data_IF_595802779697
#
_entry.id   IF_595802779697
#
_cell.length_a   1.000
_cell.length_b   1.000
_cell.length_c   1.000
_cell.angle_alpha   90.00
_cell.angle_beta   90.00
_cell.angle_gamma   90.00
#
_symmetry.space_group_name_H-M   'P 1'
#
loop_
_entity.id
_entity.type
_entity.pdbx_description
1 polymer ?
#
# COMPACT_ATOMS: atom_id res chain seq x y z
N UNK A 1 -25.86 29.84 -68.64
CA UNK A 1 -24.30 29.57 -68.70
C UNK A 1 -24.01 28.54 -67.92
N UNK A 2 -24.23 26.86 -68.07
CA UNK A 2 -24.21 26.18 -67.31
C UNK A 2 -22.79 25.17 -67.13
N UNK A 3 -22.15 25.32 -65.91
CA UNK A 3 -20.70 24.43 -65.95
C UNK A 3 -21.19 23.26 -65.27
N UNK A 4 -21.13 21.63 -66.25
CA UNK A 4 -21.13 21.18 -65.28
C UNK A 4 -19.97 20.65 -64.51
N UNK A 5 -19.76 19.93 -63.20
CA UNK A 5 -18.73 19.36 -62.64
C UNK A 5 -18.78 18.34 -62.78
N UNK A 6 -18.19 17.47 -63.36
CA UNK A 6 -17.90 16.21 -63.71
C UNK A 6 -17.45 15.43 -62.38
N UNK A 7 -18.04 14.38 -62.28
CA UNK A 7 -18.04 13.11 -60.75
C UNK A 7 -17.35 11.64 -61.76
N UNK A 8 -16.17 12.18 -61.69
CA UNK A 8 -15.55 10.97 -61.83
C UNK A 8 -14.62 10.17 -60.60
N UNK A 9 -15.38 10.29 -59.74
CA UNK A 9 -13.96 9.65 -58.82
C UNK A 9 -14.14 7.94 -59.08
N UNK A 10 -12.70 7.41 -59.37
CA UNK A 10 -12.53 5.83 -59.85
C UNK A 10 -13.61 4.93 -58.76
N UNK A 11 -13.82 4.13 -59.39
CA UNK A 11 -14.27 2.66 -58.36
C UNK A 11 -13.37 1.86 -57.89
N UNK A 12 -12.00 2.73 -57.67
CA UNK A 12 -11.26 1.68 -57.20
C UNK A 12 -10.96 1.68 -55.64
N UNK A 13 -11.36 2.89 -55.46
CA UNK A 13 -11.14 3.43 -53.78
C UNK A 13 -12.07 2.72 -52.70
N UNK A 14 -13.48 2.23 -53.40
CA UNK A 14 -14.36 1.59 -52.49
C UNK A 14 -14.36 0.07 -52.21
N UNK A 15 -13.42 -0.92 -53.26
CA UNK A 15 -12.86 -2.36 -52.53
C UNK A 15 -12.04 -2.61 -51.47
N UNK A 16 -11.56 -1.29 -51.45
CA UNK A 16 -10.39 -1.80 -49.98
C UNK A 16 -10.19 -1.58 -48.91
N UNK A 17 -11.42 -1.21 -48.45
CA UNK A 17 -11.82 -0.97 -46.78
C UNK A 17 -12.40 -2.16 -46.50
N UNK A 18 -13.37 -2.78 -47.51
CA UNK A 18 -14.49 -3.71 -46.39
C UNK A 18 -13.81 -4.78 -46.45
N UNK A 19 -12.67 -5.21 -47.10
CA UNK A 19 -12.18 -6.86 -47.65
C UNK A 19 -11.42 -7.54 -46.76
N UNK A 20 -10.76 -6.93 -45.38
CA UNK A 20 -9.75 -6.73 -44.24
C UNK A 20 -10.91 -7.47 -42.90
N UNK A 21 -12.44 -7.15 -43.16
CA UNK A 21 -12.80 -7.83 -41.53
C UNK A 21 -13.63 -9.29 -42.07
N UNK A 22 -13.58 -9.19 -43.81
CA UNK A 22 -14.56 -10.75 -43.95
C UNK A 22 -13.91 -11.78 -44.65
N UNK A 23 -12.52 -11.78 -44.42
CA UNK A 23 -11.75 -12.57 -45.28
C UNK A 23 -10.89 -13.90 -45.25
N UNK A 24 -11.69 -14.87 -44.66
CA UNK A 24 -11.46 -16.26 -44.57
C UNK A 24 -12.98 -17.36 -45.31
N UNK A 25 -14.04 -16.46 -45.30
CA UNK A 25 -15.28 -17.43 -45.44
C UNK A 25 -15.94 -17.23 -47.33
N UNK A 26 -14.92 -17.09 -48.24
CA UNK A 26 -15.52 -17.13 -49.33
C UNK A 26 -14.53 -17.51 -50.45
N UNK A 27 -13.18 -18.03 -49.67
CA UNK A 27 -12.16 -19.29 -50.59
C UNK A 27 -12.77 -20.41 -50.52
N UNK A 28 -12.53 -20.86 -51.88
CA UNK A 28 -12.99 -22.05 -52.24
C UNK A 28 -12.42 -23.14 -51.16
N UNK A 29 -12.64 -24.54 -51.08
CA UNK A 29 -12.14 -24.94 -49.63
C UNK A 29 -10.61 -25.78 -49.71
N UNK A 30 -10.09 -25.48 -50.75
CA UNK A 30 -8.53 -25.71 -51.58
C UNK A 30 -7.75 -25.16 -51.27
N UNK A 31 -8.38 -23.22 -50.80
CA UNK A 31 -7.04 -22.19 -50.82
C UNK A 31 -7.49 -21.54 -49.61
N UNK A 32 -8.47 -22.56 -48.32
CA UNK A 32 -7.91 -22.15 -47.29
C UNK A 32 -7.18 -22.73 -46.35
N UNK A 33 -6.37 -21.15 -46.04
CA UNK A 33 -4.60 -21.72 -45.41
C UNK A 33 -5.39 -22.73 -44.12
N UNK A 34 -4.42 -23.87 -44.03
CA UNK A 34 -4.20 -24.52 -42.60
C UNK A 34 -4.86 -23.84 -41.42
N UNK A 35 -6.27 -24.53 -40.86
CA UNK A 35 -6.20 -23.73 -39.56
C UNK A 35 -4.86 -24.42 -38.65
N UNK A 36 -4.28 -23.22 -37.93
CA UNK A 36 -3.21 -23.88 -37.23
C UNK A 36 -3.86 -24.92 -36.30
N UNK A 37 -3.22 -26.48 -36.07
CA UNK A 37 -3.61 -27.45 -35.48
C UNK A 37 -2.68 -26.59 -34.41
N UNK A 38 -3.31 -26.76 -33.11
CA UNK A 38 -2.62 -26.40 -31.88
C UNK A 38 -1.44 -27.70 -31.17
N UNK A 39 -0.60 -27.59 -32.13
CA UNK A 39 0.43 -28.58 -31.72
C UNK A 39 0.12 -28.76 -30.15
N UNK A 40 0.18 -29.95 -29.82
CA UNK A 40 0.69 -30.68 -28.29
C UNK A 40 1.99 -30.43 -28.17
N UNK A 41 2.70 -29.19 -27.38
CA UNK A 41 3.86 -28.79 -26.86
C UNK A 41 4.44 -30.03 -26.36
N UNK A 42 5.69 -30.92 -26.74
CA UNK A 42 6.00 -31.60 -25.89
C UNK A 42 6.52 -31.23 -24.32
N UNK A 43 6.22 -31.82 -23.51
CA UNK A 43 6.45 -31.50 -22.19
C UNK A 43 7.67 -31.43 -21.82
N UNK A 44 9.11 -31.47 -22.57
CA UNK A 44 10.23 -30.73 -22.63
C UNK A 44 10.06 -29.19 -23.13
N UNK A 45 9.44 -29.39 -23.94
CA UNK A 45 9.41 -27.20 -24.29
C UNK A 45 8.55 -27.14 -23.31
N UNK A 46 7.42 -27.34 -22.84
CA UNK A 46 6.47 -26.75 -21.87
C UNK A 46 7.57 -26.51 -20.89
N UNK A 47 8.55 -27.40 -20.11
CA UNK A 47 9.26 -27.19 -19.14
C UNK A 47 9.67 -26.30 -19.17
N UNK A 48 10.48 -26.28 -20.59
CA UNK A 48 11.76 -25.35 -20.33
C UNK A 48 10.95 -23.70 -20.90
N UNK A 49 9.84 -23.84 -21.47
CA UNK A 49 9.48 -22.30 -21.62
C UNK A 49 9.13 -21.39 -20.60
N UNK A 50 7.79 -22.86 -19.77
CA UNK A 50 6.80 -22.15 -18.39
C UNK A 50 7.12 -23.16 -17.32
N UNK A 51 7.49 -24.31 -18.17
CA UNK A 51 7.30 -25.32 -16.52
C UNK A 51 8.24 -24.76 -15.07
N UNK A 52 9.79 -24.20 -15.93
CA UNK A 52 10.18 -24.35 -14.55
C UNK A 52 10.21 -22.68 -13.71
N UNK A 53 9.40 -21.74 -14.51
CA UNK A 53 8.64 -20.65 -13.78
C UNK A 53 8.01 -21.14 -12.58
N UNK A 54 6.98 -22.64 -12.99
CA UNK A 54 6.19 -22.48 -11.79
C UNK A 54 7.14 -23.22 -10.73
N UNK A 55 7.77 -24.33 -10.78
CA UNK A 55 8.57 -24.40 -10.23
C UNK A 55 9.35 -23.58 -8.98
N UNK A 56 10.08 -22.32 -9.78
CA UNK A 56 10.58 -21.05 -9.29
C UNK A 56 9.38 -20.34 -8.42
N UNK A 57 8.51 -20.38 -8.71
CA UNK A 57 7.27 -19.82 -8.30
C UNK A 57 6.92 -20.80 -7.14
N UNK A 58 6.52 -21.97 -6.89
CA UNK A 58 6.68 -22.82 -6.10
C UNK A 58 7.69 -22.68 -4.56
N UNK A 59 8.89 -22.88 -4.73
CA UNK A 59 9.84 -22.66 -4.42
C UNK A 59 9.57 -21.45 -3.40
N UNK A 60 9.42 -20.06 -4.17
CA UNK A 60 9.34 -18.72 -3.34
C UNK A 60 8.15 -18.59 -2.56
N UNK A 61 7.34 -19.29 -3.03
CA UNK A 61 6.06 -19.44 -2.00
C UNK A 61 6.34 -20.28 -0.87
N UNK A 62 6.81 -21.34 -0.65
CA UNK A 62 6.67 -22.13 0.28
C UNK A 62 8.11 -21.23 1.11
N UNK A 63 8.87 -20.66 0.54
CA UNK A 63 10.04 -19.69 1.15
C UNK A 63 9.38 -18.62 2.25
N UNK A 64 8.27 -17.77 1.43
CA UNK A 64 7.50 -16.89 2.21
C UNK A 64 6.36 -17.32 2.76
N UNK A 65 6.04 -18.83 2.90
CA UNK A 65 5.04 -19.14 3.65
C UNK A 65 5.67 -19.92 5.08
N UNK A 66 7.40 -20.52 5.12
CA UNK A 66 7.67 -20.79 6.27
C UNK A 66 7.39 -20.32 7.51
N UNK A 67 7.70 -18.92 7.69
CA UNK A 67 7.77 -18.48 8.58
C UNK A 67 6.70 -17.63 9.07
N UNK A 68 5.43 -17.75 8.33
CA UNK A 68 3.95 -17.45 8.98
C UNK A 68 3.50 -18.35 9.46
N UNK A 69 4.16 -20.08 9.03
CA UNK A 69 3.25 -21.55 9.27
C UNK A 69 3.84 -21.42 11.17
N UNK A 70 5.77 -20.85 10.83
CA UNK A 70 6.05 -20.87 12.26
C UNK A 70 5.67 -20.15 13.21
N UNK A 71 4.93 -19.08 12.65
CA UNK A 71 4.41 -17.56 13.74
C UNK A 71 2.88 -18.99 14.30
N UNK A 72 2.02 -19.45 12.96
CA UNK A 72 0.97 -19.86 13.39
C UNK A 72 1.29 -21.17 14.41
N UNK A 73 2.48 -22.15 14.00
CA UNK A 73 2.74 -23.37 15.06
C UNK A 73 2.81 -22.83 16.37
N UNK A 74 3.68 -21.49 16.47
CA UNK A 74 4.36 -21.00 17.71
C UNK A 74 3.16 -20.46 18.67
N UNK A 75 1.95 -19.71 17.68
CA UNK A 75 0.77 -19.84 18.19
C UNK A 75 -0.28 -20.23 19.06
N UNK A 76 0.16 -21.59 18.72
CA UNK A 76 -0.77 -22.56 19.11
C UNK A 76 -0.16 -23.30 20.36
N UNK A 77 1.06 -23.11 20.49
CA UNK A 77 1.90 -24.29 21.31
C UNK A 77 1.38 -23.96 22.40
N UNK A 78 0.98 -24.56 23.69
CA UNK A 78 0.81 -24.15 25.04
C UNK A 78 1.67 -23.83 25.77
N UNK A 79 3.21 -24.91 25.53
CA UNK A 79 4.36 -24.59 26.24
C UNK A 79 4.98 -23.03 25.86
N UNK A 80 4.65 -22.30 24.98
CA UNK A 80 4.82 -20.62 24.95
C UNK A 80 6.35 -20.25 25.05
N UNK A 81 7.20 -21.46 24.91
CA UNK A 81 8.72 -20.88 25.03
C UNK A 81 9.53 -21.09 23.51
N UNK A 82 10.63 -20.26 23.42
CA UNK A 82 11.26 -20.28 22.15
C UNK A 82 11.59 -21.99 21.44
N UNK A 83 11.96 -22.81 22.69
CA UNK A 83 12.87 -23.94 22.14
C UNK A 83 11.65 -24.77 22.17
N UNK A 84 10.49 -25.19 22.57
CA UNK A 84 9.39 -25.95 23.05
C UNK A 84 8.47 -25.57 22.03
N UNK A 85 9.10 -24.52 20.92
CA UNK A 85 8.19 -23.59 19.47
C UNK A 85 8.94 -24.63 18.61
N UNK A 86 10.19 -25.54 18.54
CA UNK A 86 10.84 -26.00 17.25
C UNK A 86 10.45 -27.28 16.90
N UNK A 87 9.50 -27.73 17.07
CA UNK A 87 8.52 -28.40 16.60
C UNK A 87 7.39 -27.91 16.03
N UNK A 88 7.36 -28.02 14.81
CA UNK A 88 5.67 -27.24 13.96
C UNK A 88 4.42 -28.42 14.35
N UNK A 89 3.38 -27.72 15.29
CA UNK A 89 2.26 -28.04 15.42
C UNK A 89 2.40 -29.16 16.35
N UNK A 90 3.68 -29.28 17.37
CA UNK A 90 3.57 -30.46 18.09
C UNK A 90 2.46 -30.55 19.39
N UNK A 91 1.62 -29.34 19.32
CA UNK A 91 0.94 -29.20 20.21
C UNK A 91 -0.57 -28.16 19.72
N UNK A 92 -1.81 -28.44 19.82
CA UNK A 92 -2.63 -27.18 19.87
C UNK A 92 -3.44 -26.50 20.89
N UNK A 93 -3.64 -25.46 20.56
CA UNK A 93 -3.95 -25.33 21.72
C UNK A 93 -4.66 -23.45 21.97
N UNK A 94 -5.87 -22.81 22.04
CA UNK A 94 -6.13 -21.71 22.24
C UNK A 94 -5.49 -21.08 23.32
N UNK A 95 -4.84 -21.31 24.13
CA UNK A 95 -4.39 -20.83 25.79
C UNK A 95 -3.48 -19.67 25.77
N UNK A 96 -2.72 -19.56 24.48
CA UNK A 96 -1.91 -18.28 24.23
C UNK A 96 -3.04 -16.79 23.83
N UNK A 97 -4.30 -17.64 23.00
CA UNK A 97 -5.12 -16.35 22.98
C UNK A 97 -5.72 -15.93 24.09
N UNK A 98 -6.10 -17.28 24.33
CA UNK A 98 -6.82 -16.93 25.75
C UNK A 98 -6.06 -15.76 27.62
N UNK A 99 -4.78 -16.42 27.11
CA UNK A 99 -4.02 -15.51 28.01
C UNK A 99 -3.88 -13.79 27.56
N UNK A 100 -3.74 -13.61 26.48
CA UNK A 100 -3.58 -12.35 25.19
C UNK A 100 -5.08 -11.39 26.09
N UNK A 101 -6.11 -11.83 26.57
CA UNK A 101 -6.96 -11.29 26.95
C UNK A 101 -7.58 -11.57 28.33
N UNK A 102 -7.46 -12.46 29.02
CA UNK A 102 -7.46 -12.84 30.39
C UNK A 102 -6.17 -12.73 31.47
N UNK A 103 -5.09 -12.28 31.20
CA UNK A 103 -3.80 -12.50 31.76
C UNK A 103 -4.12 -10.92 32.41
N UNK A 104 -3.73 -10.04 33.11
CA UNK A 104 -4.36 -8.81 33.65
C UNK A 104 -2.89 -8.04 33.42
N UNK A 105 -1.40 -8.63 33.29
CA UNK A 105 -0.39 -8.28 33.28
C UNK A 105 0.29 -7.58 31.61
N UNK A 106 -1.07 -7.90 30.53
CA UNK A 106 -1.35 -7.74 28.99
C UNK A 106 -1.98 -7.48 29.01
N UNK A 107 -2.11 -6.35 28.57
CA UNK A 107 -3.23 -5.37 28.54
C UNK A 107 -3.85 -5.12 27.02
N UNK A 108 -3.67 -6.24 26.08
CA UNK A 108 -3.56 -6.34 24.64
C UNK A 108 -4.90 -5.64 23.98
N UNK A 109 -5.71 -5.17 24.66
CA UNK A 109 -7.13 -4.84 23.76
C UNK A 109 -6.70 -3.72 23.54
N UNK A 110 -5.73 -2.81 24.72
CA UNK A 110 -5.71 -1.25 25.09
C UNK A 110 -4.98 -1.36 23.85
N UNK A 111 -3.74 -1.93 24.20
CA UNK A 111 -2.82 -1.95 22.81
C UNK A 111 -3.22 -1.98 21.65
N UNK A 112 -3.57 -3.11 21.48
CA UNK A 112 -4.89 -2.96 19.72
C UNK A 112 -5.32 -2.07 19.55
N UNK A 113 -6.53 -1.00 20.07
CA UNK A 113 -7.34 -0.39 20.12
C UNK A 113 -6.43 0.98 19.71
N UNK A 114 -5.59 1.05 20.45
CA UNK A 114 -4.60 2.32 20.49
C UNK A 114 -3.95 2.51 18.95
N UNK A 115 -3.16 1.04 18.79
CA UNK A 115 -2.42 0.97 17.21
C UNK A 115 -3.26 1.74 16.48
N UNK A 116 -4.73 0.85 16.26
CA UNK A 116 -5.55 0.99 15.53
C UNK A 116 -6.05 2.77 15.17
N UNK A 117 -6.36 3.57 15.87
CA UNK A 117 -6.59 4.96 16.11
C UNK A 117 -5.76 5.22 15.66
N UNK A 118 -4.13 5.11 16.23
CA UNK A 118 -2.79 5.67 15.49
C UNK A 118 -2.64 5.95 13.98
N UNK A 119 -2.72 4.32 13.74
CA UNK A 119 -2.60 3.99 12.35
C UNK A 119 -3.45 4.79 11.72
N UNK A 120 -5.11 4.78 11.59
CA UNK A 120 -6.45 4.98 11.10
C UNK A 120 -5.99 6.32 10.89
N UNK A 121 -5.97 7.58 12.08
CA UNK A 121 -5.49 8.82 12.16
C UNK A 121 -4.46 9.28 10.81
N UNK A 122 -3.21 8.38 11.54
CA UNK A 122 -2.37 9.36 10.75
C UNK A 122 -2.66 8.84 9.05
N UNK A 123 -3.45 7.32 8.67
CA UNK A 123 -3.16 7.15 7.60
C UNK A 123 -4.25 8.20 6.99
N UNK A 124 -5.32 8.82 7.48
CA UNK A 124 -5.86 9.25 6.78
C UNK A 124 -5.67 10.82 6.58
N UNK A 125 -5.14 11.20 7.51
CA UNK A 125 -4.19 12.36 7.12
C UNK A 125 -3.43 12.90 6.47
N UNK A 126 -2.20 11.24 6.38
CA UNK A 126 -1.11 11.44 5.62
C UNK A 126 -2.15 11.87 3.92
N UNK A 127 -2.35 11.19 3.88
CA UNK A 127 -3.35 10.77 2.53
C UNK A 127 -3.93 11.67 2.36
N UNK A 128 -4.80 12.89 2.96
CA UNK A 128 -5.01 13.97 2.84
C UNK A 128 -4.09 15.00 2.30
N UNK A 129 -3.25 15.24 3.32
CA UNK A 129 -2.13 16.03 3.42
C UNK A 129 -1.35 16.04 1.75
N UNK A 130 -1.25 14.73 1.69
CA UNK A 130 -0.07 14.67 0.66
C UNK A 130 -1.03 14.83 -0.53
N UNK A 131 -2.32 14.29 -0.73
CA UNK A 131 -3.49 14.71 -1.85
C UNK A 131 -3.39 16.15 -2.19
N UNK A 132 -3.49 17.16 -1.04
CA UNK A 132 -3.71 18.56 -1.04
C UNK A 132 -2.24 19.20 -1.55
N UNK A 133 -0.91 18.78 -1.18
CA UNK A 133 0.16 18.84 -1.58
C UNK A 133 0.20 18.43 -3.24
N UNK A 134 0.10 17.19 -2.79
CA UNK A 134 0.07 17.02 -4.40
C UNK A 134 -0.63 17.60 -5.35
N UNK A 135 -1.28 17.89 -5.66
CA UNK A 135 -2.79 18.81 -6.19
C UNK A 135 -2.05 19.94 -6.44
N UNK A 136 -1.11 20.95 -4.99
CA UNK A 136 -0.75 22.37 -5.23
C UNK A 136 0.09 21.83 -5.95
N UNK A 137 1.29 21.25 -6.24
CA UNK A 137 2.88 20.56 -6.41
C UNK A 137 2.10 20.97 -8.01
N UNK A 138 1.00 19.86 -8.15
CA UNK A 138 1.07 19.49 -10.35
C UNK A 138 0.02 20.42 -10.92
N UNK A 139 -0.77 21.07 -9.74
CA UNK A 139 -1.95 22.54 -10.74
C UNK A 139 -1.62 23.67 -10.42
N UNK A 140 -0.83 24.17 -9.44
CA UNK A 140 -1.11 25.11 -9.20
C UNK A 140 0.28 25.89 -9.75
N UNK A 141 0.29 27.08 -10.39
CA UNK A 141 1.74 28.00 -10.38
C UNK A 141 2.37 28.85 -9.66
N UNK A 142 3.50 28.49 -8.47
CA UNK A 142 3.36 28.99 -7.48
C UNK A 142 5.52 29.16 -7.66
N UNK A 143 6.05 30.25 -7.30
CA UNK A 143 7.18 30.23 -7.13
C UNK A 143 7.99 29.68 -5.94
N UNK A 144 9.44 28.66 -6.14
CA UNK A 144 9.64 27.90 -5.48
C UNK A 144 9.07 26.22 -5.76
N UNK A 145 8.24 26.10 -6.62
CA UNK A 145 7.80 24.75 -6.96
C UNK A 145 8.52 23.54 -7.11
N UNK A 146 9.66 23.94 -7.74
CA UNK A 146 10.30 22.78 -8.11
C UNK A 146 11.39 22.32 -6.91
N UNK A 147 11.63 23.79 -6.09
CA UNK A 147 12.63 23.91 -4.61
C UNK A 147 11.79 22.98 -3.73
N UNK A 148 10.57 23.42 -3.51
CA UNK A 148 9.95 22.75 -2.55
C UNK A 148 9.69 21.37 -2.47
N UNK A 149 9.04 20.33 -3.72
CA UNK A 149 9.57 19.58 -4.28
C UNK A 149 10.64 18.58 -4.21
N UNK A 150 11.21 19.39 -4.26
CA UNK A 150 13.26 18.90 -4.19
C UNK A 150 13.34 18.62 -2.23
N UNK A 151 13.06 19.64 -1.66
CA UNK A 151 13.03 20.01 -0.65
C UNK A 151 13.12 18.74 0.20
N UNK A 152 11.25 18.50 -0.23
CA UNK A 152 10.79 17.11 0.41
C UNK A 152 11.57 15.97 0.27
N UNK A 153 12.09 15.74 -0.52
CA UNK A 153 12.83 14.51 -0.81
C UNK A 153 14.61 14.46 -0.43
N UNK A 154 14.80 15.60 -0.06
CA UNK A 154 16.20 15.79 0.22
C UNK A 154 16.30 15.35 1.96
N UNK A 155 15.17 15.83 2.41
CA UNK A 155 14.57 15.65 3.80
C UNK A 155 14.25 14.30 4.09
N UNK A 156 13.75 13.71 3.50
CA UNK A 156 13.67 12.05 3.57
C UNK A 156 14.95 11.26 3.29
N UNK A 157 15.82 11.89 3.09
CA UNK A 157 17.10 11.15 2.54
C UNK A 157 18.04 11.19 4.45
N UNK A 158 16.94 12.03 5.55
CA UNK A 158 17.67 12.05 6.90
C UNK A 158 17.50 10.88 7.51
N UNK A 159 18.34 9.85 7.78
CA UNK A 159 17.93 8.96 8.84
C UNK A 159 17.02 8.98 9.73
N UNK A 160 15.65 8.45 9.76
CA UNK A 160 14.91 8.46 11.05
C UNK A 160 15.01 8.28 12.56
N UNK A 161 15.84 7.26 12.48
CA UNK A 161 16.74 6.75 13.72
C UNK A 161 17.85 7.23 14.45
N UNK A 162 18.39 8.47 13.30
CA UNK A 162 19.04 9.09 14.25
C UNK A 162 18.30 10.24 15.02
N UNK A 163 16.98 10.87 14.01
CA UNK A 163 16.71 12.01 14.62
C UNK A 163 15.79 11.68 16.32
N UNK A 164 15.63 10.50 16.34
CA UNK A 164 14.60 9.67 17.80
C UNK A 164 15.39 10.65 19.16
N UNK A 165 16.60 10.90 19.19
CA UNK A 165 16.85 11.75 20.42
C UNK A 165 16.02 13.61 20.51
N UNK A 166 16.90 13.80 18.97
CA UNK A 166 16.08 15.25 18.72
C UNK A 166 14.70 15.35 18.53
N UNK A 167 14.01 14.35 18.23
CA UNK A 167 12.34 14.33 18.38
C UNK A 167 12.01 13.98 19.78
N UNK A 168 12.70 13.53 21.03
CA UNK A 168 12.06 13.15 22.23
C UNK A 168 12.34 14.73 23.15
N UNK A 169 13.71 14.94 22.83
CA UNK A 169 13.84 16.28 23.41
C UNK A 169 12.77 17.77 23.17
N UNK A 170 12.40 17.69 21.44
CA UNK A 170 11.45 18.06 21.11
C UNK A 170 10.13 18.09 21.62
N UNK A 171 9.67 16.60 22.04
CA UNK A 171 8.48 16.39 22.12
C UNK A 171 8.28 16.53 24.02
N UNK A 172 9.25 16.76 24.68
CA UNK A 172 9.46 17.41 26.07
C UNK A 172 9.11 18.96 26.20
N UNK A 173 9.37 19.66 25.36
CA UNK A 173 9.73 21.29 25.57
C UNK A 173 7.73 21.27 24.68
N UNK A 174 7.72 20.57 23.91
CA UNK A 174 6.06 20.47 23.45
C UNK A 174 5.01 20.14 24.68
N UNK A 175 5.54 19.27 25.39
CA UNK A 175 4.59 18.83 26.75
C UNK A 175 4.60 19.96 27.49
N UNK A 176 5.55 21.41 27.62
CA UNK A 176 5.38 22.40 28.92
C UNK A 176 4.76 23.45 28.24
N UNK A 177 4.40 23.15 27.03
CA UNK A 177 3.64 24.30 26.29
C UNK A 177 2.10 23.68 25.89
N UNK A 178 2.28 22.25 25.21
CA UNK A 178 0.72 21.68 24.67
C UNK A 178 0.79 20.71 25.35
N UNK A 179 0.42 20.40 26.31
CA UNK A 179 0.58 19.28 27.15
C UNK A 179 -0.16 17.69 26.34
N UNK A 180 -1.34 18.12 25.75
CA UNK A 180 -2.48 17.39 24.89
C UNK A 180 -1.91 16.87 23.50
N UNK A 181 -0.57 17.23 23.09
CA UNK A 181 0.29 16.87 21.86
C UNK A 181 1.97 16.33 22.15
N UNK A 182 2.16 16.50 23.69
CA UNK A 182 3.16 16.69 23.79
C UNK A 182 3.65 15.26 23.98
N UNK A 183 4.57 14.37 24.75
CA UNK A 183 5.17 13.41 25.09
C UNK A 183 4.39 12.45 26.10
N UNK A 184 3.96 11.28 25.20
CA UNK A 184 3.22 9.88 25.82
C UNK A 184 1.73 10.43 25.70
N UNK A 185 1.73 11.33 24.59
CA UNK A 185 0.35 11.13 24.19
C UNK A 185 0.34 10.43 22.30
N UNK A 186 -1.12 9.82 22.27
CA UNK A 186 -1.25 10.02 20.81
C UNK A 186 -1.10 10.69 19.78
N UNK A 187 -1.92 12.05 20.10
CA UNK A 187 -1.36 13.05 19.22
C UNK A 187 -0.21 13.63 18.90
N UNK A 188 0.40 13.48 20.16
CA UNK A 188 2.06 13.88 19.75
C UNK A 188 2.65 12.72 18.74
N UNK A 189 2.46 11.49 19.04
CA UNK A 189 2.87 10.38 18.14
C UNK A 189 2.48 10.86 16.68
N UNK A 190 0.84 10.92 16.55
CA UNK A 190 0.52 11.08 15.11
C UNK A 190 1.22 12.21 14.83
N UNK A 191 1.28 13.39 15.08
CA UNK A 191 2.52 14.56 14.71
C UNK A 191 3.75 14.47 14.20
N UNK A 192 4.27 13.28 15.01
CA UNK A 192 5.79 13.09 14.64
C UNK A 192 5.81 11.89 13.42
N UNK A 193 4.63 11.05 13.03
CA UNK A 193 4.30 10.43 12.35
C UNK A 193 4.21 11.07 10.90
N UNK A 194 3.21 11.51 10.99
CA UNK A 194 2.98 12.82 10.02
C UNK A 194 3.70 13.71 9.22
N UNK A 195 4.73 14.07 10.10
CA UNK A 195 6.23 14.97 9.87
C UNK A 195 7.08 13.74 8.85
N UNK A 196 6.79 12.67 8.98
CA UNK A 196 7.99 11.36 8.41
C UNK A 196 6.93 11.12 7.32
N UNK A 197 5.95 10.81 7.53
CA UNK A 197 5.46 10.39 5.88
C UNK A 197 5.04 11.68 4.52
N UNK A 198 4.87 12.68 4.66
CA UNK A 198 4.68 14.10 3.82
C UNK A 198 5.56 13.47 2.76
N UNK A 199 6.82 13.63 3.16
CA UNK A 199 7.96 13.73 1.40
C UNK A 199 7.50 12.67 0.41
N UNK A 200 7.95 11.65 1.06
CA UNK A 200 7.87 10.63 -0.52
C UNK A 200 6.58 10.06 -0.88
N UNK A 201 5.02 10.46 0.03
CA UNK A 201 4.12 9.92 -0.44
C UNK A 201 3.42 11.33 -0.88
N UNK A 202 3.95 12.90 -0.90
CA UNK A 202 3.25 13.80 -1.47
C UNK A 202 4.12 13.35 -2.96
N UNK A 203 5.56 13.44 -2.90
CA UNK A 203 6.27 12.60 -4.58
C UNK A 203 5.39 11.96 -4.89
N UNK A 204 5.06 10.78 -4.66
CA UNK A 204 4.65 9.47 -4.92
C UNK A 204 2.97 10.05 -5.54
N UNK A 205 2.23 11.00 -5.18
CA UNK A 205 0.73 11.55 -5.44
C UNK A 205 1.06 12.51 -6.43
N UNK A 206 2.44 13.10 -5.84
CA UNK A 206 2.42 13.93 -7.07
C UNK A 206 2.51 13.52 -8.52
N UNK A 207 3.51 12.06 -8.92
CA UNK A 207 3.67 11.79 -9.96
C UNK A 207 2.43 11.13 -10.66
N UNK A 208 1.56 10.62 -9.77
CA UNK A 208 0.16 10.12 -10.48
C UNK A 208 -0.62 11.30 -10.91
N UNK A 209 -0.81 12.21 -10.03
CA UNK A 209 -1.52 13.77 -10.66
C UNK A 209 -1.56 14.09 -11.84
N UNK A 210 0.32 13.73 -12.40
CA UNK A 210 0.57 14.12 -13.29
C UNK A 210 -0.04 13.21 -14.49
N UNK A 211 -0.10 11.93 -14.19
CA UNK A 211 -0.85 11.28 -15.17
C UNK A 211 -2.52 11.72 -15.63
N UNK A 212 -2.95 12.65 -14.82
CA UNK A 212 -4.20 12.80 -15.14
C UNK A 212 -4.05 14.26 -16.37
N UNK A 213 -4.96 14.31 -17.25
CA UNK A 213 -4.70 15.21 -18.25
C UNK A 213 -5.67 16.62 -17.79
N UNK A 214 -4.66 17.90 -17.86
CA UNK A 214 -4.55 19.31 -17.48
C UNK A 214 -6.24 19.38 -18.55
N UNK A 215 -6.39 19.19 -19.47
CA UNK A 215 -7.73 19.76 -19.29
C UNK A 215 -8.76 19.03 -19.19
N UNK A 216 -9.12 18.71 -17.98
CA UNK A 216 -9.96 17.99 -17.29
C UNK A 216 -10.52 18.83 -16.27
N UNK A 217 -9.11 20.02 -15.51
CA UNK A 217 -9.12 20.78 -14.74
C UNK A 217 -9.57 22.40 -15.84
N UNK A 218 -8.98 22.55 -16.97
CA UNK A 218 -8.92 23.45 -17.68
C UNK A 218 -10.82 23.71 -18.09
N UNK A 219 -11.28 22.15 -18.23
CA UNK A 219 -12.84 22.62 -18.51
C UNK A 219 -14.05 22.74 -17.57
N UNK A 220 -13.38 22.16 -16.80
CA UNK A 220 -14.28 22.51 -15.06
C UNK A 220 -14.08 23.77 -14.50
N UNK A 221 -12.85 24.74 -15.15
CA UNK A 221 -12.44 26.58 -14.74
C UNK A 221 -13.61 27.41 -15.76
N UNK A 222 -13.60 26.54 -17.16
CA UNK A 222 -14.54 27.52 -17.77
C UNK A 222 -15.94 27.06 -17.56
N UNK A 223 -16.46 26.16 -16.70
CA UNK A 223 -18.00 25.40 -16.02
C UNK A 223 -18.19 26.30 -14.76
N UNK A 224 -17.09 27.51 -14.69
CA UNK A 224 -16.99 27.83 -13.05
C UNK A 224 -16.50 27.52 -11.77
N UNK A 225 -15.98 26.22 -11.95
CA UNK A 225 -15.55 25.57 -10.64
C UNK A 225 -14.62 26.20 -10.09
N UNK A 226 -14.15 26.53 -8.91
CA UNK A 226 -13.31 26.59 -8.04
C UNK A 226 -12.46 25.55 -7.87
N UNK A 227 -10.64 26.01 -7.16
CA UNK A 227 -9.67 25.00 -7.05
C UNK A 227 -10.44 23.97 -5.96
N UNK A 228 -11.23 24.10 -4.89
CA UNK A 228 -11.42 23.00 -3.84
C UNK A 228 -12.44 22.65 -4.51
N UNK A 229 -13.69 22.87 -5.65
CA UNK A 229 -14.67 22.08 -6.06
C UNK A 229 -13.58 20.90 -7.21
N UNK A 230 -12.94 21.25 -7.63
CA UNK A 230 -11.99 20.66 -8.97
C UNK A 230 -11.28 19.50 -8.19
N UNK A 231 -10.67 20.09 -7.29
CA UNK A 231 -9.79 19.10 -6.32
C UNK A 231 -11.12 17.68 -5.43
N UNK A 232 -11.61 18.33 -4.63
CA UNK A 232 -12.87 17.10 -4.12
C UNK A 232 -13.80 16.14 -4.63
N UNK A 233 -14.43 16.74 -6.13
CA UNK A 233 -15.35 16.38 -6.84
C UNK A 233 -14.77 15.48 -8.15
N UNK A 234 -13.45 16.02 -8.52
CA UNK A 234 -12.96 16.16 -9.85
C UNK A 234 -11.57 14.86 -9.55
N UNK A 235 -10.94 15.36 -9.11
CA UNK A 235 -9.09 15.05 -8.72
C UNK A 235 -9.68 13.83 -8.40
N UNK A 236 -9.82 14.18 -6.69
CA UNK A 236 -10.18 12.79 -5.69
C UNK A 236 -10.41 11.55 -6.03
N UNK A 237 -11.53 11.56 -6.73
CA UNK A 237 -11.95 10.38 -7.64
C UNK A 237 -11.59 9.65 -8.82
N UNK A 238 -10.88 10.45 -9.23
CA UNK A 238 -9.67 9.95 -10.92
C UNK A 238 -8.30 9.61 -10.26
N UNK A 239 -7.79 9.59 -8.70
CA UNK A 239 -6.77 9.14 -8.18
C UNK A 239 -7.16 8.48 -7.30
N UNK A 240 -7.69 8.20 -7.00
CA UNK A 240 -8.77 7.24 -5.63
C UNK A 240 -7.60 5.61 -5.68
N UNK A 241 -7.28 5.12 -6.70
CA UNK A 241 -5.92 4.04 -7.00
C UNK A 241 -5.05 4.65 -5.50
N UNK A 242 -4.24 5.34 -6.13
CA UNK A 242 -2.89 5.85 -5.64
C UNK A 242 -3.00 6.63 -4.30
N UNK A 243 -4.35 6.97 -3.71
CA UNK A 243 -4.90 7.47 -2.39
C UNK A 243 -5.07 6.15 -1.76
N UNK A 244 -5.70 5.13 -1.72
CA UNK A 244 -5.69 3.73 -1.24
C UNK A 244 -4.38 2.97 -1.14
N UNK A 245 -3.19 3.26 -2.43
CA UNK A 245 -2.30 2.39 -2.09
C UNK A 245 -1.33 3.40 -1.31
N UNK A 246 -1.41 5.09 -0.63
CA UNK A 246 -0.48 5.17 0.18
C UNK A 246 -1.16 5.35 1.72
N UNK A 247 -2.54 5.26 1.33
CA UNK A 247 -3.08 4.77 2.97
C UNK A 247 -2.50 4.00 3.59
N UNK A 248 -2.64 2.43 2.21
CA UNK A 248 -2.08 0.98 3.11
C UNK A 248 -0.90 0.76 3.52
N UNK A 249 -0.16 1.56 2.57
CA UNK A 249 1.38 1.45 3.08
C UNK A 249 1.28 2.14 4.17
N UNK A 250 1.28 3.58 4.02
CA UNK A 250 1.14 4.29 5.59
C UNK A 250 0.66 3.32 6.91
N UNK A 251 -0.43 3.03 6.63
CA UNK A 251 -1.40 2.38 7.71
C UNK A 251 -0.28 1.10 8.41
N UNK A 252 0.31 0.34 7.55
CA UNK A 252 1.53 -0.93 7.67
C UNK A 252 2.10 -0.59 8.40
N UNK A 253 2.94 0.72 8.03
CA UNK A 253 4.68 1.20 8.69
C UNK A 253 3.98 1.20 9.99
N UNK A 254 2.58 2.13 10.05
CA UNK A 254 2.63 2.67 11.76
C UNK A 254 2.39 1.60 12.24
N UNK A 255 1.50 0.51 11.82
CA UNK A 255 0.84 -0.66 12.87
C UNK A 255 2.48 -1.57 13.47
N UNK A 256 3.57 -2.04 12.59
CA UNK A 256 4.48 -2.35 12.97
C UNK A 256 5.57 -1.37 13.22
N UNK A 257 5.54 0.27 13.63
CA UNK A 257 6.71 1.15 13.85
C UNK A 257 7.01 1.14 15.82
N UNK A 258 7.79 0.65 15.80
CA UNK A 258 8.63 0.42 17.28
C UNK A 258 9.13 1.36 18.00
N UNK A 259 10.32 1.88 17.02
CA UNK A 259 11.54 2.50 17.78
C UNK A 259 10.96 3.84 18.18
N UNK A 260 10.03 4.67 17.04
CA UNK A 260 9.84 5.96 17.44
C UNK A 260 8.53 6.09 18.79
N UNK A 261 7.50 5.02 18.55
CA UNK A 261 6.43 4.77 19.46
C UNK A 261 6.98 4.49 20.88
N UNK A 262 7.98 3.60 20.87
CA UNK A 262 8.67 3.23 22.30
C UNK A 262 9.26 4.08 22.82
N UNK A 263 9.79 5.58 21.83
CA UNK A 263 10.01 6.64 23.20
C UNK A 263 9.30 7.68 23.65
N UNK A 264 8.72 7.65 22.14
CA UNK A 264 7.50 8.45 23.01
C UNK A 264 6.07 8.00 23.96
N UNK A 265 5.59 7.40 23.78
CA UNK A 265 4.68 6.25 24.39
C UNK A 265 5.36 5.31 25.28
N UNK A 266 5.34 6.18 26.92
CA UNK A 266 6.24 5.82 28.41
C UNK A 266 5.25 4.86 28.90
N UNK A 267 3.94 5.52 29.09
CA UNK A 267 2.67 5.18 30.02
C UNK A 267 2.05 3.29 29.33
N UNK A 268 2.37 2.44 30.40
CA UNK A 268 1.18 1.29 29.69
C UNK A 268 -0.41 1.51 28.78
N UNK A 269 -0.88 2.71 29.54
CA UNK A 269 -2.21 2.95 28.75
C UNK A 269 -2.47 3.10 27.58
N UNK A 270 -0.68 4.27 27.16
CA UNK A 270 -0.74 4.36 25.58
C UNK A 270 -0.63 3.56 24.62
N UNK A 271 0.43 2.64 25.02
CA UNK A 271 1.47 1.97 24.23
C UNK A 271 0.75 1.19 23.13
N UNK A 272 1.14 0.97 21.82
CA UNK A 272 1.46 0.22 21.15
C UNK A 272 1.13 -1.11 21.27
N UNK A 273 0.76 -2.04 19.92
CA UNK A 273 0.82 -3.50 19.98
C UNK A 273 2.22 -3.82 19.73
N UNK A 274 3.02 -2.76 18.78
CA UNK A 274 4.23 -3.29 18.37
C UNK A 274 4.98 -2.96 19.85
N UNK A 275 4.77 -2.34 20.86
CA UNK A 275 5.61 -1.89 21.95
C UNK A 275 5.34 -3.22 23.11
N UNK A 276 3.99 -3.65 23.28
CA UNK A 276 3.74 -4.34 23.92
C UNK A 276 4.35 -5.55 23.53
N UNK A 277 3.88 -6.02 22.52
CA UNK A 277 4.55 -7.88 21.90
C UNK A 277 5.97 -7.24 22.19
N UNK A 278 6.92 -6.56 21.97
CA UNK A 278 7.99 -6.42 22.37
C UNK A 278 8.42 -6.64 23.59
N UNK A 279 7.84 -6.30 24.83
CA UNK A 279 7.76 -6.23 26.10
C UNK A 279 7.87 -7.85 26.65
N UNK A 280 6.86 -8.61 26.07
CA UNK A 280 6.79 -9.82 25.66
C UNK A 280 7.72 -11.04 25.64
N UNK A 281 8.93 -10.68 24.88
CA UNK A 281 10.07 -11.65 24.16
C UNK A 281 11.44 -10.71 24.89
N UNK A 282 11.02 -9.58 25.08
CA UNK A 282 12.64 -8.80 25.73
C UNK A 282 12.88 -9.40 26.85
N UNK A 283 12.09 -9.98 27.82
CA UNK A 283 12.63 -10.80 29.00
C UNK A 283 13.80 -11.62 28.83
N UNK A 284 14.71 -11.87 30.10
CA UNK A 284 15.95 -12.82 29.96
C UNK A 284 15.35 -14.56 29.99
N UNK A 285 14.17 -14.59 29.78
CA UNK A 285 13.16 -15.84 30.07
C UNK A 285 12.25 -15.54 28.42
N UNK A 286 12.80 -16.10 27.22
CA UNK A 286 11.47 -15.79 25.84
C UNK A 286 10.56 -16.78 26.56
N UNK A 287 9.70 -16.96 27.80
CA UNK A 287 8.39 -17.83 27.82
C UNK A 287 7.19 -17.69 27.44
N UNK A 288 7.41 -15.98 26.95
CA UNK A 288 6.06 -15.65 26.38
C UNK A 288 5.88 -15.59 24.85
N UNK A 289 6.56 -16.51 23.99
CA UNK A 289 6.63 -16.48 22.33
C UNK A 289 5.62 -17.14 21.55
N UNK A 290 5.26 -18.28 22.48
CA UNK A 290 3.50 -18.28 22.14
C UNK A 290 2.53 -16.79 22.51
N UNK A 291 2.58 -16.75 23.45
CA UNK A 291 1.92 -15.55 23.26
C UNK A 291 1.97 -14.28 22.49
N UNK A 292 3.43 -14.05 22.32
CA UNK A 292 3.85 -12.82 21.45
C UNK A 292 3.04 -13.24 20.00
N UNK A 293 3.29 -14.80 19.60
CA UNK A 293 3.13 -15.11 18.40
C UNK A 293 1.53 -14.95 17.95
N UNK A 294 0.72 -15.00 19.11
CA UNK A 294 -0.58 -15.03 19.47
C UNK A 294 -1.06 -13.67 18.74
N UNK A 295 -0.58 -12.71 19.54
CA UNK A 295 -0.90 -11.41 19.41
C UNK A 295 -0.32 -10.69 18.11
N UNK A 296 0.78 -11.04 17.81
CA UNK A 296 1.54 -10.45 16.07
C UNK A 296 0.42 -11.01 15.14
N UNK A 297 -0.17 -12.46 15.00
CA UNK A 297 -0.97 -13.03 14.25
C UNK A 297 -2.62 -11.99 14.69
N UNK A 298 -3.05 -11.49 15.44
CA UNK A 298 -3.87 -10.91 15.67
C UNK A 298 -3.63 -9.52 15.15
N UNK A 299 -2.62 -9.00 15.24
CA UNK A 299 -2.26 -7.52 14.92
C UNK A 299 -2.17 -7.37 13.28
N UNK A 300 -1.64 -8.47 12.65
CA UNK A 300 -1.51 -9.00 11.39
C UNK A 300 -3.45 -8.62 10.77
N UNK A 301 -3.99 -9.20 11.30
CA UNK A 301 -5.62 -9.27 10.96
C UNK A 301 -6.05 -7.74 10.20
N UNK A 302 -5.78 -6.44 10.75
CA UNK A 302 -6.53 -5.49 9.95
C UNK A 302 -6.08 -5.14 8.69
N UNK A 303 -4.08 -5.09 8.67
CA UNK A 303 -3.57 -5.02 7.65
C UNK A 303 -3.95 -5.89 6.31
N UNK A 304 -4.03 -7.47 6.70
CA UNK A 304 -4.40 -8.42 5.89
C UNK A 304 -5.87 -7.72 5.62
N UNK A 305 -6.95 -7.78 5.96
CA UNK A 305 -8.22 -7.32 5.35
C UNK A 305 -7.91 -5.96 4.59
N UNK A 306 -7.70 -4.98 5.28
CA UNK A 306 -7.34 -3.55 4.37
C UNK A 306 -6.58 -3.75 2.86
N UNK A 307 -5.54 -4.66 3.14
CA UNK A 307 -4.69 -5.48 1.88
C UNK A 307 -5.93 -6.00 1.02
N UNK A 308 -6.58 -7.41 1.57
CA UNK A 308 -7.74 -7.88 0.58
C UNK A 308 -8.58 -6.96 -0.27
N UNK A 309 -9.30 -5.82 0.62
CA UNK A 309 -9.78 -5.05 0.41
C UNK A 309 -9.51 -3.65 -0.81
N UNK A 310 -8.19 -3.61 -0.77
CA UNK A 310 -7.58 -2.45 -1.93
C UNK A 310 -6.83 -3.20 -2.76
N UNK A 311 -6.39 -4.58 -2.82
CA UNK A 311 -5.85 -5.32 -4.03
C UNK A 311 -6.20 -4.94 -5.38
N UNK A 312 -7.12 -5.25 -5.52
CA UNK A 312 -7.90 -4.53 -6.87
C UNK A 312 -7.62 -3.08 -7.41
N UNK A 313 -8.00 -2.34 -6.34
CA UNK A 313 -6.79 -0.67 -6.85
C UNK A 313 -6.10 -0.84 -7.42
N UNK A 314 -5.02 -1.93 -6.41
CA UNK A 314 -3.51 -1.94 -6.80
C UNK A 314 -3.25 -2.15 -8.29
N UNK A 315 -3.92 -3.38 -8.41
CA UNK A 315 -3.83 -3.72 -9.76
C UNK A 315 -4.14 -3.22 -11.13
N UNK A 316 -5.55 -2.49 -10.72
CA UNK A 316 -5.92 -1.60 -11.85
C UNK A 316 -5.05 -0.62 -12.39
N UNK A 317 -4.12 0.24 -10.62
CA UNK A 317 -3.45 1.44 -11.14
C UNK A 317 -1.73 0.93 -11.85
N UNK A 318 -1.60 -0.25 -11.98
CA UNK A 318 0.10 -0.52 -12.40
C UNK A 318 -0.24 -0.88 -13.77
N UNK A 319 -1.93 -1.24 -14.36
CA UNK A 319 -1.83 -1.79 -15.68
C UNK A 319 -1.97 -0.62 -16.34
N UNK A 320 -2.47 0.58 -16.17
CA UNK A 320 -2.99 1.67 -17.04
C UNK A 320 -1.44 2.79 -17.00
N UNK A 321 -0.80 2.74 -16.38
CA UNK A 321 0.80 2.88 -16.54
C UNK A 321 1.73 2.32 -17.48
N UNK A 322 1.63 1.11 -18.20
CA UNK A 322 2.14 0.15 -18.81
C UNK A 322 1.50 0.01 -20.38
N UNK A 323 1.04 0.92 -20.77
CA UNK A 323 0.37 1.12 -21.84
C UNK A 323 0.41 2.62 -22.68
N UNK A 324 2.04 2.74 -23.01
CA UNK A 324 2.37 3.56 -23.95
C UNK A 324 2.10 3.25 -24.86
#
# INVERSE_FOLDING_TARGET
MSERIDQSVPDAARVGVVSRIGGVAGLPADDQPPIPTRRRQSFRRWFADKGWRHVVAWIAIAFALFPLLYIVSASLNPIGTLTGSNQLFSAISPRNYERLFTDPAIPYGTWYVNSLIIAIVTSVVTVLLCALGAYAFSRMRFRGRRFGLMTLLVLQMFPQLLAITAIFLLMIQISDVFPAIGLGTHAGLIMVYLGGALGVNTFLMYGFFNTVPSAIDEAAKIDGAGHARVFFTIMLPLVTPILIVVGLLTFIGIIGEFAIASVILTDPATQTVAIGLFQLVSGFQSQNWGVFSAGAILAALPVMVLFLLSQRYIAGGLVSGSVK
#
